data_IF_369277391785
#
_entry.id   IF_369277391785
#
_cell.length_a   1.000
_cell.length_b   1.000
_cell.length_c   1.000
_cell.angle_alpha   90.00
_cell.angle_beta   90.00
_cell.angle_gamma   90.00
#
_symmetry.space_group_name_H-M   'P 1'
#
loop_
_entity.id
_entity.type
_entity.pdbx_description
1 polymer ?
#
# COMPACT_ATOMS: atom_id res chain seq x y z
N UNK A 1 4.21 -8.66 -0.37
CA UNK A 1 3.04 -8.07 0.35
C UNK A 1 2.21 -8.92 1.34
N UNK A 2 1.56 -9.91 1.18
CA UNK A 2 1.05 -10.61 2.47
C UNK A 2 2.25 -11.48 3.26
N UNK A 3 3.50 -11.60 2.64
CA UNK A 3 4.32 -12.38 3.12
C UNK A 3 4.87 -11.71 4.59
N UNK A 4 5.48 -10.23 4.12
CA UNK A 4 6.06 -9.25 4.79
C UNK A 4 4.67 -9.19 6.23
N UNK A 5 3.82 -8.90 5.35
CA UNK A 5 2.43 -8.82 6.94
C UNK A 5 2.10 -9.88 8.06
N UNK A 6 2.33 -11.03 7.25
CA UNK A 6 2.44 -11.96 8.14
C UNK A 6 4.23 -12.19 9.08
N UNK A 7 5.19 -11.67 8.50
CA UNK A 7 6.61 -11.68 8.94
C UNK A 7 6.37 -10.59 10.23
N UNK A 8 5.72 -9.47 9.61
CA UNK A 8 5.36 -8.38 10.97
C UNK A 8 4.96 -8.56 12.24
N UNK A 9 4.72 -10.11 12.55
CA UNK A 9 3.98 -10.36 13.44
C UNK A 9 2.33 -9.54 13.89
N UNK A 10 1.96 -8.61 12.59
CA UNK A 10 0.66 -7.89 13.20
C UNK A 10 -0.41 -8.87 13.18
N UNK A 11 -2.05 -8.38 13.68
CA UNK A 11 -3.30 -8.48 14.40
C UNK A 11 -3.86 -7.77 13.02
N UNK A 12 -3.46 -6.20 13.62
CA UNK A 12 -5.07 -5.30 13.14
C UNK A 12 -3.89 -4.29 11.86
N UNK A 13 -4.23 -4.88 10.88
CA UNK A 13 -4.25 -4.45 9.49
C UNK A 13 -4.87 -3.41 8.71
N UNK A 14 -3.93 -2.53 8.41
CA UNK A 14 -4.54 -1.29 7.43
C UNK A 14 -4.64 -1.82 5.94
N UNK A 15 -5.76 -1.65 4.91
CA UNK A 15 -5.08 -1.56 3.58
C UNK A 15 -5.80 -0.33 2.54
N UNK A 16 -4.61 0.65 2.77
CA UNK A 16 -4.61 1.84 2.54
C UNK A 16 -4.84 1.83 0.90
N UNK A 17 -5.82 2.26 0.44
CA UNK A 17 -6.00 2.64 -1.46
C UNK A 17 -6.45 0.75 -2.04
N UNK A 18 -7.35 0.32 -0.73
CA UNK A 18 -8.13 -1.14 -1.08
C UNK A 18 -8.18 -1.44 -2.19
N UNK A 19 -8.59 -0.65 -3.04
CA UNK A 19 -9.16 -0.82 -4.36
C UNK A 19 -10.56 -2.04 -4.34
N UNK A 20 -10.69 -3.02 -5.39
CA UNK A 20 -11.83 -3.59 -5.05
C UNK A 20 -11.34 -4.98 -4.01
N UNK A 21 -10.57 -4.77 -3.20
CA UNK A 21 -10.52 -5.91 -1.72
C UNK A 21 -9.53 -6.57 -2.30
N UNK A 22 -9.01 -6.67 -3.03
CA UNK A 22 -7.73 -7.84 -3.36
C UNK A 22 -7.19 -8.44 -2.44
N UNK A 23 -6.20 -7.39 -1.58
CA UNK A 23 -5.86 -8.00 -0.61
C UNK A 23 -6.68 -8.04 0.79
N UNK A 24 -7.39 -7.69 0.93
CA UNK A 24 -8.44 -8.07 1.99
C UNK A 24 -8.96 -9.00 1.75
N UNK A 25 -9.17 -9.79 0.97
CA UNK A 25 -9.56 -11.27 0.07
C UNK A 25 -8.26 -12.36 0.61
N UNK A 26 -7.12 -11.81 0.96
CA UNK A 26 -6.00 -12.65 0.84
C UNK A 26 -5.77 -12.80 2.49
N UNK A 27 -5.87 -11.28 3.02
CA UNK A 27 -5.55 -11.12 4.60
C UNK A 27 -7.07 -12.09 5.39
N UNK A 28 -8.11 -12.18 4.94
CA UNK A 28 -9.60 -12.72 5.69
C UNK A 28 -8.43 -14.10 5.92
N UNK A 29 -8.39 -14.78 4.43
CA UNK A 29 -8.12 -16.38 4.66
C UNK A 29 -6.95 -17.01 5.94
N UNK A 30 -6.15 -15.22 6.26
CA UNK A 30 -5.34 -15.94 7.52
C UNK A 30 -5.72 -15.06 8.63
N UNK A 31 -5.87 -16.44 9.70
CA UNK A 31 -6.01 -16.14 11.00
C UNK A 31 -5.72 -15.46 12.19
N UNK A 32 -4.62 -14.79 11.67
CA UNK A 32 -3.25 -14.20 12.48
C UNK A 32 -4.30 -12.68 12.78
N UNK A 33 -4.74 -12.45 11.35
CA UNK A 33 -5.76 -10.88 11.04
C UNK A 33 -6.77 -10.71 11.88
N UNK A 34 -6.97 -10.37 13.30
CA UNK A 34 -8.32 -9.85 14.00
C UNK A 34 -9.07 -8.69 13.38
N UNK A 35 -8.17 -8.04 12.77
CA UNK A 35 -9.00 -6.88 11.93
C UNK A 35 -8.45 -6.18 11.20
N UNK A 36 -8.79 -5.81 9.72
CA UNK A 36 -8.82 -5.68 8.63
C UNK A 36 -9.63 -4.31 8.17
N UNK A 37 -8.75 -3.40 8.43
CA UNK A 37 -9.64 -1.90 7.53
C UNK A 37 -9.45 -2.03 6.58
N UNK A 38 -10.50 -1.84 5.13
CA UNK A 38 -9.87 -0.96 4.10
C UNK A 38 -10.27 0.19 3.61
N UNK A 39 -9.42 1.24 3.78
CA UNK A 39 -9.98 2.44 2.70
C UNK A 39 -9.63 2.84 1.11
N UNK A 40 -10.63 3.60 0.50
CA UNK A 40 -10.32 3.75 -0.53
C UNK A 40 -11.49 5.21 -0.64
N UNK A 41 -10.44 6.07 -1.93
CA UNK A 41 -11.00 7.21 -2.25
C UNK A 41 -12.38 7.33 -3.04
N UNK A 42 -12.27 6.00 -4.13
CA UNK A 42 -13.50 5.64 -5.20
C UNK A 42 -14.49 4.89 -4.01
N UNK A 43 -15.26 5.46 -4.29
CA UNK A 43 -16.99 4.31 -3.18
C UNK A 43 -17.28 3.49 -5.05
N UNK A 44 -17.44 3.63 -5.94
CA UNK A 44 -17.20 2.24 -6.69
C UNK A 44 -16.08 1.04 -6.82
N UNK A 45 -14.90 1.18 -6.18
CA UNK A 45 -13.83 0.68 -6.13
C UNK A 45 -14.56 -0.45 -4.60
N UNK A 46 -14.80 0.45 -3.00
CA UNK A 46 -15.14 0.02 -2.28
C UNK A 46 -16.52 -0.95 -2.65
N UNK A 47 -17.66 -0.69 -3.12
CA UNK A 47 -18.58 -1.57 -3.97
C UNK A 47 -18.37 -2.95 -4.28
N UNK A 48 -17.13 -2.41 -5.66
CA UNK A 48 -16.67 -3.98 -5.96
C UNK A 48 -16.04 -4.94 -4.98
N UNK A 49 -15.60 -3.79 -3.93
CA UNK A 49 -14.50 -4.82 -3.15
C UNK A 49 -15.35 -5.82 -2.07
N UNK A 50 -16.94 -4.91 -1.80
CA UNK A 50 -17.76 -5.62 -1.49
C UNK A 50 -18.25 -6.73 -2.18
N UNK A 51 -18.49 -6.89 -3.27
CA UNK A 51 -19.16 -7.72 -3.50
C UNK A 51 -17.88 -8.98 -4.14
N UNK A 52 -16.50 -8.79 -4.57
CA UNK A 52 -15.73 -9.85 -4.04
C UNK A 52 -15.39 -10.69 -3.03
N UNK A 53 -15.61 -10.13 -2.09
CA UNK A 53 -15.26 -10.52 -0.42
C UNK A 53 -16.78 -11.09 -0.40
N UNK A 54 -18.18 -11.27 -1.46
CA UNK A 54 -19.02 -12.03 -1.04
C UNK A 54 -19.60 -11.53 0.53
N UNK A 55 -19.62 -10.18 0.59
CA UNK A 55 -20.47 -9.53 1.72
C UNK A 55 -21.57 -9.80 2.27
N UNK A 56 -22.47 -10.18 1.54
CA UNK A 56 -24.14 -10.03 1.81
C UNK A 56 -23.89 -11.66 2.97
N UNK A 57 -23.32 -12.51 2.21
CA UNK A 57 -22.88 -14.10 2.29
C UNK A 57 -22.17 -14.10 3.43
N UNK A 58 -21.39 -13.38 3.64
CA UNK A 58 -20.28 -13.34 4.59
C UNK A 58 -20.58 -13.55 6.06
N UNK A 59 -20.18 -14.72 6.45
CA UNK A 59 -20.57 -15.25 8.13
C UNK A 59 -20.37 -13.79 9.09
N UNK A 60 -21.16 -13.68 9.76
CA UNK A 60 -21.05 -12.51 10.95
C UNK A 60 -19.71 -12.55 11.83
N UNK A 61 -19.25 -13.54 11.76
CA UNK A 61 -17.84 -13.63 12.67
C UNK A 61 -16.38 -13.27 11.48
N UNK A 62 -17.13 -13.32 10.28
CA UNK A 62 -15.99 -12.88 9.48
C UNK A 62 -15.92 -11.53 9.12
N UNK A 63 -17.19 -10.80 8.98
CA UNK A 63 -17.73 -9.20 8.92
C UNK A 63 -17.23 -8.39 10.35
N UNK A 64 -17.34 -9.57 10.76
CA UNK A 64 -16.66 -8.35 12.82
C UNK A 64 -15.18 -8.06 12.73
N UNK A 65 -14.52 -8.88 12.02
CA UNK A 65 -12.87 -8.68 10.94
C UNK A 65 -12.86 -7.81 10.50
N UNK A 66 -13.85 -7.21 9.73
CA UNK A 66 -13.40 -6.28 8.22
C UNK A 66 -13.84 -5.16 8.59
N UNK A 67 -13.75 -3.65 8.10
CA UNK A 67 -14.71 -2.67 8.08
C UNK A 67 -14.14 -1.92 6.82
N UNK A 68 -14.47 -1.00 6.21
CA UNK A 68 -14.35 -1.00 4.72
C UNK A 68 -15.10 0.65 4.72
N UNK A 69 -14.45 1.50 4.89
CA UNK A 69 -15.05 2.91 4.32
C UNK A 69 -14.38 3.77 3.06
N UNK A 70 -15.18 5.21 2.68
CA UNK A 70 -14.47 5.75 1.70
C UNK A 70 -13.46 7.21 2.73
N UNK A 71 -12.32 6.91 2.43
CA UNK A 71 -11.17 7.80 2.97
C UNK A 71 -10.35 8.35 1.98
N UNK A 72 -10.02 8.91 1.83
CA UNK A 72 -8.44 9.98 1.07
C UNK A 72 -7.45 9.95 2.54
N UNK A 73 -6.10 9.22 1.45
CA UNK A 73 -4.89 9.44 2.56
C UNK A 73 -4.02 11.09 2.49
N UNK A 74 -4.90 11.73 1.94
CA UNK A 74 -4.29 12.94 2.10
C UNK A 74 -5.21 13.95 3.39
N UNK A 75 -5.55 13.73 3.86
CA UNK A 75 -6.39 14.18 4.98
C UNK A 75 -6.27 12.98 6.73
N UNK A 76 -5.86 13.58 7.70
CA UNK A 76 -6.39 12.84 8.80
C UNK A 76 -7.03 12.19 9.09
N UNK A 77 -7.47 11.18 9.49
CA UNK A 77 -8.40 10.04 9.91
C UNK A 77 -8.24 9.37 11.01
N UNK A 78 -9.05 9.48 12.04
CA UNK A 78 -8.91 8.81 13.84
C UNK A 78 -9.28 7.27 13.48
N UNK A 79 -9.59 7.14 12.44
CA UNK A 79 -9.94 5.26 12.24
C UNK A 79 -9.02 4.97 11.64
N UNK A 80 -8.00 5.67 11.59
CA UNK A 80 -6.65 4.67 11.27
C UNK A 80 -5.48 4.55 11.71
N UNK A 81 -5.61 5.27 13.33
CA UNK A 81 -5.03 5.13 14.73
C UNK A 81 -5.08 3.37 15.20
N UNK A 82 -4.06 3.10 15.93
CA UNK A 82 -3.55 1.91 16.43
C UNK A 82 -3.49 0.68 15.70
N UNK A 83 -3.12 1.02 14.51
CA UNK A 83 -2.92 -0.65 13.49
C UNK A 83 -1.71 -0.74 13.72
N UNK A 84 -1.28 -2.29 14.08
CA UNK A 84 -0.34 -2.82 14.08
C UNK A 84 1.20 -2.44 12.46
N UNK A 85 -0.01 -2.94 11.77
CA UNK A 85 0.72 -2.64 10.20
C UNK A 85 -0.39 -1.80 9.29
N UNK A 86 0.18 -0.99 8.02
CA UNK A 86 -0.43 -0.69 6.71
C UNK A 86 0.35 -1.55 5.60
N UNK A 87 -0.58 -1.75 4.74
CA UNK A 87 -0.49 -1.62 3.26
C UNK A 87 -0.80 -0.93 2.59
N UNK A 88 0.16 -0.47 1.55
CA UNK A 88 -0.28 0.35 0.27
C UNK A 88 0.37 0.01 -0.85
N UNK A 89 -0.04 -0.64 -1.50
CA UNK A 89 -0.20 -1.36 -2.88
C UNK A 89 -0.55 -0.66 -4.37
N UNK A 90 0.30 -0.24 -4.71
CA UNK A 90 0.36 0.65 -6.03
C UNK A 90 -0.54 1.58 -5.92
N UNK A 91 -0.31 2.94 -5.30
CA UNK A 91 -1.02 3.86 -4.98
C UNK A 91 -0.30 5.13 -4.71
N UNK A 92 0.90 5.31 -4.25
CA UNK A 92 1.49 6.84 -4.40
C UNK A 92 1.83 7.34 -5.59
N UNK A 93 1.88 6.97 -6.55
CA UNK A 93 2.10 7.00 -8.04
C UNK A 93 0.74 7.48 -8.46
N UNK A 94 -0.27 7.40 -7.83
CA UNK A 94 -1.60 8.33 -8.89
C UNK A 94 -1.66 9.66 -7.79
N UNK A 95 -1.20 9.77 -6.60
CA UNK A 95 -1.02 10.94 -6.09
C UNK A 95 -0.47 12.58 -6.94
N UNK A 96 -0.94 13.31 -6.79
CA UNK A 96 -0.19 14.61 -7.60
C UNK A 96 1.23 14.47 -6.35
N UNK A 97 2.37 14.80 -6.97
CA UNK A 97 3.37 15.13 -6.34
C UNK A 97 3.62 16.19 -4.97
N UNK A 98 2.73 16.85 -4.73
CA UNK A 98 2.49 18.38 -4.08
C UNK A 98 1.53 17.77 -3.02
N UNK A 99 1.26 16.60 -3.00
CA UNK A 99 0.44 15.79 -2.26
C UNK A 99 1.04 14.94 -1.52
N UNK A 100 2.35 14.12 -1.51
CA UNK A 100 3.00 13.35 -0.98
C UNK A 100 2.95 13.44 0.37
N UNK A 101 3.57 14.54 0.91
CA UNK A 101 3.43 15.17 2.53
C UNK A 101 2.71 14.99 3.18
N UNK A 102 1.93 15.41 2.68
CA UNK A 102 0.39 14.99 3.74
C UNK A 102 0.09 13.54 3.75
N UNK A 103 0.04 12.92 2.50
CA UNK A 103 0.57 11.15 2.69
C UNK A 103 1.63 10.69 3.49
N UNK A 104 2.62 11.78 3.63
CA UNK A 104 3.74 11.25 4.31
C UNK A 104 2.89 11.08 5.92
N UNK A 105 2.62 12.38 6.43
CA UNK A 105 1.79 12.85 7.66
C UNK A 105 0.75 11.76 8.05
N UNK A 106 -0.05 11.74 7.40
CA UNK A 106 -1.57 10.79 7.43
C UNK A 106 -0.92 9.27 7.97
N UNK A 107 0.00 8.51 7.04
CA UNK A 107 0.22 7.38 7.01
C UNK A 107 1.52 6.99 8.46
N UNK A 108 2.81 7.89 8.36
CA UNK A 108 3.61 7.92 8.79
C UNK A 108 3.85 8.71 10.49
N UNK A 109 2.82 9.97 10.57
CA UNK A 109 2.32 10.52 11.96
C UNK A 109 1.71 10.37 12.53
N UNK A 110 0.08 10.22 11.52
CA UNK A 110 -0.57 10.19 12.28
C UNK A 110 -1.44 8.63 12.25
N UNK A 111 -1.41 7.75 11.89
CA UNK A 111 -1.76 6.56 11.94
C UNK A 111 -0.87 5.70 12.29
N UNK A 112 0.43 5.80 11.91
CA UNK A 112 1.26 5.52 12.88
C UNK A 112 1.84 4.19 12.95
N UNK A 113 1.32 3.24 12.29
CA UNK A 113 1.81 1.71 12.46
C UNK A 113 3.02 1.51 12.77
N UNK A 114 3.50 -0.03 13.20
CA UNK A 114 4.49 -0.33 13.53
C UNK A 114 5.33 -0.62 12.39
N UNK A 115 4.73 -1.29 11.39
CA UNK A 115 4.98 -1.84 10.06
C UNK A 115 4.26 -1.13 9.22
N UNK A 116 5.02 -0.24 8.01
CA UNK A 116 4.39 0.29 7.26
C UNK A 116 4.92 -0.75 5.73
N UNK A 117 3.97 -0.89 4.66
CA UNK A 117 4.32 -2.09 3.70
C UNK A 117 3.85 -1.05 2.22
N UNK A 118 4.99 -0.78 1.61
CA UNK A 118 4.58 -0.34 0.29
C UNK A 118 5.10 -0.47 -1.03
N UNK A 119 4.07 -0.47 -1.97
CA UNK A 119 4.81 -0.89 -3.36
C UNK A 119 4.36 0.33 -4.53
N UNK A 120 5.25 0.30 -5.18
CA UNK A 120 5.15 1.21 -6.88
C UNK A 120 5.58 0.55 -7.55
N UNK A 121 5.13 0.76 -9.07
CA UNK A 121 5.88 0.92 -10.22
C UNK A 121 7.44 1.43 -10.04
N UNK A 122 8.47 -0.01 -10.85
CA UNK A 122 9.68 0.57 -11.02
C UNK A 122 9.73 0.84 -12.56
N UNK A 123 9.88 2.38 -12.88
CA UNK A 123 10.40 3.06 -14.28
C UNK A 123 11.16 2.50 -14.80
N UNK A 124 12.24 1.73 -14.34
CA UNK A 124 13.43 1.61 -14.86
C UNK A 124 12.98 -0.09 -15.71
N UNK A 125 11.92 -0.46 -14.97
CA UNK A 125 11.65 -1.63 -15.88
C UNK A 125 10.46 -1.52 -17.21
N UNK A 126 10.12 -0.46 -17.54
CA UNK A 126 8.81 0.15 -18.14
C UNK A 126 9.90 -0.29 -19.87
N UNK A 127 11.00 -0.41 -19.76
CA UNK A 127 11.64 -0.55 -21.45
C UNK A 127 11.52 -2.24 -21.46
N UNK A 128 11.13 -2.66 -20.52
CA UNK A 128 10.85 -4.28 -20.84
C UNK A 128 9.42 -4.80 -21.64
N UNK A 129 8.62 -3.53 -21.07
CA UNK A 129 7.84 -3.61 -22.04
C UNK A 129 7.38 -3.26 -24.08
N UNK A 130 7.14 -4.42 -24.33
CA UNK A 130 7.72 -4.29 -25.92
C UNK A 130 6.23 -2.95 -26.42
N UNK A 131 5.22 -2.72 -26.52
CA UNK A 131 4.29 -1.78 -26.86
C UNK A 131 4.29 -0.69 -25.78
N UNK A 132 4.88 0.08 -25.04
CA UNK A 132 5.25 0.72 -24.13
C UNK A 132 5.89 1.82 -25.00
N UNK A 133 5.27 2.70 -25.20
CA UNK A 133 5.94 3.97 -25.61
C UNK A 133 7.07 4.66 -24.74
N UNK A 134 8.18 4.87 -25.57
CA UNK A 134 9.25 6.09 -24.33
C UNK A 134 8.75 6.96 -23.43
N UNK A 135 8.93 7.50 -22.28
CA UNK A 135 8.55 8.35 -21.56
C UNK A 135 7.16 7.92 -21.29
N UNK A 136 6.01 7.33 -21.46
CA UNK A 136 4.79 6.75 -20.88
C UNK A 136 5.23 6.34 -19.88
N UNK A 137 3.95 6.53 -18.81
CA UNK A 137 3.76 5.43 -17.35
C UNK A 137 2.98 4.45 -17.88
N UNK A 138 3.38 3.31 -16.91
CA UNK A 138 2.25 2.03 -17.44
C UNK A 138 0.69 2.41 -17.09
N UNK A 139 0.33 3.47 -16.64
CA UNK A 139 -1.01 3.58 -16.46
C UNK A 139 -1.09 5.10 -16.75
N UNK A 140 -2.48 5.13 -17.72
CA UNK A 140 -2.94 6.59 -17.48
C UNK A 140 -3.27 7.47 -16.37
N UNK A 141 -3.67 7.15 -15.31
CA UNK A 141 -3.86 7.39 -14.20
C UNK A 141 -2.77 7.81 -13.18
N UNK A 142 -1.53 7.15 -13.82
CA UNK A 142 -0.34 7.70 -13.01
C UNK A 142 0.08 9.12 -12.67
N UNK A 143 0.47 9.63 -11.75
CA UNK A 143 1.22 11.34 -12.16
C UNK A 143 2.73 11.22 -11.56
N UNK A 144 3.22 10.19 -11.73
CA UNK A 144 4.48 9.87 -11.83
C UNK A 144 4.97 8.02 -11.76
N UNK A 145 6.19 8.48 -12.09
CA UNK A 145 7.05 6.16 -11.43
C UNK A 145 8.33 6.67 -11.25
N UNK A 146 8.83 6.37 -10.21
CA UNK A 146 9.88 6.34 -10.07
C UNK A 146 11.13 5.45 -10.00
N UNK A 147 12.33 5.58 -10.06
CA UNK A 147 13.59 4.84 -10.33
C UNK A 147 13.74 4.14 -9.08
N UNK A 148 14.17 3.04 -9.27
CA UNK A 148 14.46 2.42 -7.74
C UNK A 148 15.27 3.82 -6.88
N UNK A 149 16.45 4.75 -7.49
CA UNK A 149 17.27 5.76 -7.03
C UNK A 149 16.42 6.75 -6.33
N UNK A 150 15.32 6.73 -7.21
CA UNK A 150 14.35 8.22 -6.63
C UNK A 150 13.37 7.35 -5.68
N UNK A 151 13.02 6.04 -5.28
CA UNK A 151 12.05 5.91 -4.82
C UNK A 151 12.81 5.54 -3.16
N UNK A 152 13.93 4.79 -3.23
CA UNK A 152 14.82 4.68 -2.16
C UNK A 152 15.17 6.07 -1.51
N UNK A 153 15.04 7.12 -2.61
CA UNK A 153 15.92 8.50 -1.54
C UNK A 153 14.49 8.92 -0.77
N UNK A 154 13.25 8.99 -1.88
CA UNK A 154 11.96 9.33 -1.19
C UNK A 154 11.75 8.43 0.46
N UNK A 155 11.75 7.02 0.08
CA UNK A 155 11.26 6.33 1.09
C UNK A 155 12.77 6.49 2.37
N UNK A 156 14.04 6.29 2.38
CA UNK A 156 15.17 7.07 3.62
C UNK A 156 14.38 8.20 3.91
N UNK A 157 14.26 8.90 3.69
CA UNK A 157 14.21 10.72 3.62
C UNK A 157 12.85 10.47 4.70
N UNK A 158 11.62 9.70 3.98
CA UNK A 158 10.35 9.76 5.22
C UNK A 158 11.08 8.59 6.67
N UNK A 159 11.59 8.05 6.26
CA UNK A 159 12.08 7.18 7.54
C UNK A 159 13.16 7.71 8.11
N UNK A 160 13.43 8.65 8.09
CA UNK A 160 14.20 9.32 8.51
C UNK A 160 13.41 10.52 9.62
N UNK A 161 12.47 11.07 8.82
CA UNK A 161 12.03 12.21 9.08
C UNK A 161 10.61 12.14 10.31
N UNK A 162 10.47 10.23 10.23
CA UNK A 162 9.28 9.48 10.86
C UNK A 162 9.97 8.93 12.10
N UNK A 163 10.84 8.41 11.93
CA UNK A 163 11.51 7.41 13.31
C UNK A 163 11.65 6.24 12.77
N UNK A 164 11.49 5.55 11.48
CA UNK A 164 11.15 4.34 11.12
C UNK A 164 12.65 4.20 10.52
N UNK A 165 12.67 2.40 10.56
CA UNK A 165 13.98 2.18 9.34
C UNK A 165 13.41 1.79 8.18
N UNK A 166 13.76 1.84 7.06
CA UNK A 166 13.17 0.75 5.60
C UNK A 166 14.49 -0.03 5.06
N UNK A 167 13.96 -0.90 4.50
CA UNK A 167 14.19 -2.21 3.74
C UNK A 167 13.80 -1.86 2.41
N UNK A 168 14.51 -2.49 1.37
CA UNK A 168 13.66 -2.67 -0.04
C UNK A 168 13.44 -4.62 -0.67
N UNK A 169 12.73 -4.90 -0.93
CA UNK A 169 12.29 -5.71 -1.74
C UNK A 169 11.84 -5.76 -2.81
N UNK A 170 12.56 -6.03 -4.21
CA UNK A 170 11.80 -6.37 -5.58
C UNK A 170 10.83 -7.34 -5.42
N UNK A 171 10.01 -6.62 -6.10
CA UNK A 171 8.81 -7.76 -6.60
C UNK A 171 8.55 -8.11 -8.44
N UNK A 172 9.01 -9.27 -8.25
CA UNK A 172 8.65 -9.96 -9.73
C UNK A 172 9.84 -10.83 -10.16
N UNK A 173 10.29 -11.04 -11.27
CA UNK A 173 11.34 -11.28 -11.79
C UNK A 173 12.21 -10.06 -12.20
N UNK A 174 13.58 -10.61 -11.39
CA UNK A 174 14.51 -9.16 -11.96
C UNK A 174 15.29 -9.45 -12.77
N UNK A 175 15.34 -7.95 -14.00
CA UNK A 175 16.25 -8.25 -15.36
C UNK A 175 17.23 -7.44 -14.77
N UNK A 176 18.69 -7.86 -15.36
CA UNK A 176 19.81 -7.34 -14.99
C UNK A 176 19.66 -5.67 -15.59
N UNK A 177 20.31 -4.83 -14.97
CA UNK A 177 20.62 -3.21 -15.43
C UNK A 177 19.08 -2.39 -14.90
N UNK A 178 18.03 -3.46 -15.15
CA UNK A 178 16.52 -2.82 -14.19
C UNK A 178 15.98 -3.08 -13.56
N UNK A 179 16.02 -4.22 -12.39
CA UNK A 179 15.64 -5.01 -11.42
C UNK A 179 14.03 -5.54 -12.16
N UNK A 180 13.29 -5.32 -11.31
CA UNK A 180 11.95 -5.90 -11.00
C UNK A 180 11.00 -5.10 -11.44
N UNK A 181 9.82 -5.83 -11.94
CA UNK A 181 8.82 -4.73 -12.09
C UNK A 181 8.03 -3.63 -11.50
N UNK A 182 8.10 -4.17 -10.02
CA UNK A 182 7.71 -3.15 -9.00
C UNK A 182 8.34 -3.30 -7.68
N UNK A 183 8.28 -2.20 -7.01
CA UNK A 183 9.33 -2.32 -5.59
C UNK A 183 8.45 -2.14 -4.40
N UNK A 184 9.51 -2.38 -3.47
CA UNK A 184 8.82 -2.55 -2.07
C UNK A 184 9.33 -1.79 -0.97
N UNK A 185 9.23 -0.81 -0.48
CA UNK A 185 9.63 -0.49 1.27
C UNK A 185 8.61 -0.86 2.14
N UNK A 186 10.00 -1.74 2.92
CA UNK A 186 9.20 -2.07 4.30
C UNK A 186 9.55 -1.49 5.85
N UNK A 187 8.92 -0.63 5.92
CA UNK A 187 9.06 0.64 7.11
C UNK A 187 8.68 -0.05 8.42
N UNK A 188 9.79 -0.28 9.13
CA UNK A 188 9.28 -0.42 10.63
C UNK A 188 10.04 0.86 11.83
N UNK A 189 8.99 1.06 12.43
CA UNK A 189 8.55 1.90 13.41
C UNK A 189 10.37 1.54 14.24
N UNK A 190 11.13 2.58 14.71
CA UNK A 190 12.36 2.68 15.89
C UNK A 190 11.42 3.47 17.37
N UNK A 191 11.67 2.15 18.03
CA UNK A 191 10.97 2.32 19.34
C UNK A 191 12.09 3.04 20.31
#
# INVERSE_FOLDING_TARGET
MLKQLKESGAKRVLDLGCGEGKLIKLLLKEKQFTQIVGTDVCYTSLSRAKDRLYWNEMAPRQKERIDLFQGALTYKDKRLEGFDAAAIVEVIEHLEEDRLEAFERVVFEHAKPTTVILTTPNREFNSQFENMKTDSFRHTDHRFEWTRHEFETWAKKVAETFHYSVSFVPIGDEVEGVGAPSQMGVFRYAH
#
